data_IF_026730254061
#
_entry.id   IF_026730254061
#
_cell.length_a   1.000
_cell.length_b   1.000
_cell.length_c   1.000
_cell.angle_alpha   90.00
_cell.angle_beta   90.00
_cell.angle_gamma   90.00
#
_symmetry.space_group_name_H-M   'P 1'
#
loop_
_entity.id
_entity.type
_entity.pdbx_description
1 polymer ?
#
# COMPACT_ATOMS: atom_id res chain seq x y z
N UNK A 1 -2.30 -2.28 -24.29
CA UNK A 1 -1.81 -0.27 -24.03
C UNK A 1 -1.09 -1.62 -21.89
N UNK A 2 -0.35 -0.76 -22.01
CA UNK A 2 0.22 -1.23 -20.25
C UNK A 2 -0.38 -0.94 -19.03
N UNK A 3 -0.71 -1.77 -18.30
CA UNK A 3 -1.78 -1.05 -17.16
C UNK A 3 -0.93 -0.65 -16.04
N UNK A 4 -1.64 0.54 -15.62
CA UNK A 4 -0.63 1.25 -14.48
C UNK A 4 -0.90 0.85 -13.33
N UNK A 5 0.46 0.38 -12.55
CA UNK A 5 0.80 -0.52 -11.36
C UNK A 5 0.44 1.01 -10.33
N UNK A 6 -0.80 0.62 -9.49
CA UNK A 6 -1.39 1.27 -8.53
C UNK A 6 -0.76 1.04 -7.42
N UNK A 7 -0.15 1.44 -6.37
CA UNK A 7 -0.23 1.38 -4.74
C UNK A 7 -1.33 1.68 -4.17
N UNK A 8 -1.92 0.99 -3.45
CA UNK A 8 -3.22 0.84 -2.35
C UNK A 8 -2.41 0.70 -0.94
N UNK A 9 -2.40 2.24 -0.42
CA UNK A 9 -2.24 2.28 0.63
C UNK A 9 -3.28 2.76 1.37
N UNK A 10 -3.33 1.76 2.82
CA UNK A 10 -4.31 1.85 3.88
C UNK A 10 -3.81 1.70 4.93
N UNK A 11 -4.44 2.11 6.17
CA UNK A 11 -4.09 2.00 7.48
C UNK A 11 -4.18 0.90 8.03
N UNK A 12 -2.90 0.05 8.38
CA UNK A 12 -2.93 -1.52 9.41
C UNK A 12 -2.95 -1.65 10.48
N UNK A 13 -2.07 -0.76 11.14
CA UNK A 13 -1.92 -0.65 12.50
C UNK A 13 -3.49 -0.76 13.31
N UNK A 14 -2.94 -1.65 14.78
CA UNK A 14 -4.36 -1.81 15.31
C UNK A 14 -5.13 -3.40 15.04
N UNK A 15 -6.23 -2.89 14.25
CA UNK A 15 -6.83 -4.53 14.02
C UNK A 15 -6.39 -5.08 12.41
N UNK A 16 -4.87 -5.22 12.70
CA UNK A 16 -4.20 -5.51 11.67
C UNK A 16 -4.91 -6.70 10.29
N UNK A 17 -5.65 -7.72 10.79
CA UNK A 17 -6.28 -8.83 10.53
C UNK A 17 -7.61 -8.71 9.72
N UNK A 18 -8.24 -7.26 10.11
CA UNK A 18 -9.16 -7.24 9.80
C UNK A 18 -9.09 -5.88 8.91
N UNK A 19 -7.89 -4.92 8.93
CA UNK A 19 -7.10 -4.37 8.05
C UNK A 19 -6.57 -4.74 6.89
N UNK A 20 -6.27 -5.67 6.59
CA UNK A 20 -6.05 -6.17 5.71
C UNK A 20 -7.19 -7.21 4.60
N UNK A 21 -7.74 -7.51 5.37
CA UNK A 21 -9.31 -7.49 5.01
C UNK A 21 -9.88 -6.69 3.90
N UNK A 22 -9.77 -5.36 4.80
CA UNK A 22 -10.15 -4.49 4.00
C UNK A 22 -9.53 -4.09 3.14
N UNK A 23 -8.05 -4.32 3.19
CA UNK A 23 -6.87 -4.12 1.63
C UNK A 23 -7.85 -4.77 0.44
N UNK A 24 -7.74 -6.25 1.36
CA UNK A 24 -8.27 -7.21 0.10
C UNK A 24 -9.41 -6.68 -0.64
N UNK A 25 -10.45 -6.15 -0.07
CA UNK A 25 -11.70 -6.07 -0.48
C UNK A 25 -11.34 -4.77 -1.48
N UNK A 26 -10.67 -4.10 -1.44
CA UNK A 26 -10.50 -2.98 -1.90
C UNK A 26 -9.94 -3.30 -3.34
N UNK A 27 -8.81 -4.03 -3.41
CA UNK A 27 -7.79 -4.82 -4.12
C UNK A 27 -8.92 -5.33 -5.06
N UNK A 28 -9.47 -6.26 -4.68
CA UNK A 28 -10.65 -7.18 -5.31
C UNK A 28 -11.47 -6.44 -6.35
N UNK A 29 -11.96 -5.38 -5.55
CA UNK A 29 -13.45 -4.14 -5.97
C UNK A 29 -12.47 -3.64 -7.55
N UNK A 30 -11.47 -2.97 -7.40
CA UNK A 30 -10.42 -2.34 -8.20
C UNK A 30 -10.26 -3.49 -9.38
N UNK A 31 -10.04 -4.80 -9.34
CA UNK A 31 -10.00 -6.03 -10.09
C UNK A 31 -10.88 -5.78 -10.89
N UNK A 32 -12.39 -6.00 -10.28
CA UNK A 32 -13.29 -6.15 -11.14
C UNK A 32 -13.68 -4.97 -11.81
N UNK A 33 -13.60 -3.67 -11.37
CA UNK A 33 -13.86 -1.88 -11.72
C UNK A 33 -12.85 -1.75 -12.76
N UNK A 34 -12.27 -2.14 -12.57
CA UNK A 34 -10.60 -1.10 -13.73
C UNK A 34 -10.00 -1.71 -14.65
N UNK A 35 -9.89 -2.09 -15.83
CA UNK A 35 -9.40 -2.45 -16.46
C UNK A 35 -8.02 -2.06 -17.13
N UNK A 36 -7.54 -0.60 -16.83
CA UNK A 36 -6.45 -0.04 -16.93
C UNK A 36 -5.46 0.03 -15.90
N UNK A 37 -5.65 -0.12 -14.90
CA UNK A 37 -4.61 -0.23 -13.72
C UNK A 37 -4.60 -2.07 -13.01
N UNK A 38 -3.30 -2.17 -12.55
CA UNK A 38 -3.04 -3.58 -11.47
C UNK A 38 -2.92 -3.07 -9.93
N UNK A 39 -3.88 -3.38 -9.37
CA UNK A 39 -4.24 -2.47 -7.41
C UNK A 39 -2.88 -3.65 -6.96
N UNK A 40 -1.76 -2.44 -6.13
CA UNK A 40 -1.16 -3.37 -5.54
C UNK A 40 -0.99 -2.82 -4.26
N UNK A 41 -1.04 -3.87 -3.49
CA UNK A 41 -0.29 -3.83 -1.75
C UNK A 41 0.11 -5.46 -1.41
N UNK A 42 1.60 -4.78 -1.94
CA UNK A 42 2.68 -5.36 -1.32
C UNK A 42 2.56 -5.99 0.15
N UNK A 43 2.57 -4.91 0.97
CA UNK A 43 3.29 -5.11 2.12
C UNK A 43 1.90 -5.84 3.34
N UNK A 44 0.90 -6.33 2.60
CA UNK A 44 0.19 -7.27 3.30
C UNK A 44 0.50 -8.73 3.58
N UNK A 45 1.94 -9.48 2.68
CA UNK A 45 1.99 -10.27 2.84
C UNK A 45 3.39 -9.98 4.00
N UNK A 46 4.39 -8.87 4.11
CA UNK A 46 5.13 -8.85 5.32
C UNK A 46 4.46 -8.15 6.46
N UNK A 47 3.59 -7.99 6.53
CA UNK A 47 2.89 -7.52 7.66
C UNK A 47 2.21 -8.74 8.49
N UNK A 48 1.48 -9.47 7.55
CA UNK A 48 1.25 -11.09 7.95
C UNK A 48 2.32 -12.04 8.26
N UNK A 49 3.39 -11.81 7.82
CA UNK A 49 4.90 -12.84 7.86
C UNK A 49 5.77 -12.52 9.03
N UNK A 50 5.38 -11.12 9.10
CA UNK A 50 6.32 -9.92 10.08
C UNK A 50 5.79 -9.83 11.48
N UNK A 51 6.67 -9.99 12.47
CA UNK A 51 5.93 -8.89 13.62
C UNK A 51 6.61 -7.45 13.62
N UNK A 52 5.11 -6.98 13.81
CA UNK A 52 5.60 -5.33 14.00
C UNK A 52 5.96 -4.78 14.95
N UNK A 53 5.59 -5.86 15.67
CA UNK A 53 6.35 -5.27 17.09
C UNK A 53 7.78 -5.40 17.63
N UNK A 54 8.61 -6.10 16.54
CA UNK A 54 9.95 -6.39 16.26
C UNK A 54 10.44 -5.26 15.47
N UNK A 55 11.49 -4.33 15.94
CA UNK A 55 11.78 -3.19 15.07
C UNK A 55 12.46 -3.40 13.81
N UNK A 56 13.09 -4.47 13.69
CA UNK A 56 14.24 -5.00 13.09
C UNK A 56 13.68 -5.85 11.77
N UNK A 57 11.90 -6.63 11.99
CA UNK A 57 11.41 -6.68 11.39
C UNK A 57 9.85 -6.06 10.60
N UNK A 58 9.99 -4.71 11.64
CA UNK A 58 9.20 -3.85 10.97
C UNK A 58 9.72 -3.25 9.78
N UNK A 59 11.29 -2.76 10.05
CA UNK A 59 12.09 -1.87 9.24
C UNK A 59 12.51 -2.77 7.45
N UNK A 60 12.37 -4.35 8.00
CA UNK A 60 12.33 -5.05 6.99
C UNK A 60 11.00 -4.93 5.72
N UNK A 61 10.09 -5.19 6.75
CA UNK A 61 8.95 -4.75 5.76
C UNK A 61 8.91 -3.25 4.72
N UNK A 62 9.07 -2.43 5.52
CA UNK A 62 9.36 -1.03 4.77
C UNK A 62 10.49 -1.38 3.71
N UNK A 63 11.34 -1.66 4.04
CA UNK A 63 12.28 -1.78 3.04
C UNK A 63 12.36 -2.19 1.93
N UNK A 64 11.76 -3.91 2.34
CA UNK A 64 10.93 -4.39 0.84
C UNK A 64 10.19 -3.79 0.02
N UNK A 65 8.98 -3.82 0.88
CA UNK A 65 7.93 -2.16 0.11
C UNK A 65 8.39 -1.49 -0.70
N UNK A 66 10.02 -0.32 -0.04
CA UNK A 66 10.09 0.70 -0.69
C UNK A 66 10.95 0.74 -1.91
N UNK A 67 11.62 -0.39 -2.28
CA UNK A 67 11.84 -1.14 -3.18
C UNK A 67 10.98 -1.58 -4.74
N UNK A 68 10.15 -1.59 -4.40
CA UNK A 68 8.48 -2.10 -4.95
C UNK A 68 8.17 -0.58 -5.77
N UNK A 69 8.37 0.43 -5.24
CA UNK A 69 8.04 1.81 -5.71
C UNK A 69 8.75 1.98 -6.59
N UNK A 70 10.08 2.02 -6.94
CA UNK A 70 10.72 2.15 -8.42
C UNK A 70 9.63 1.45 -10.01
N UNK A 71 8.31 0.53 -9.44
CA UNK A 71 7.66 0.01 -10.21
C UNK A 71 5.97 0.87 -10.50
N UNK A 72 6.03 1.42 -9.52
CA UNK A 72 4.73 1.77 -8.73
C UNK A 72 4.86 3.46 -10.09
N UNK A 73 3.34 3.42 -10.45
CA UNK A 73 2.95 4.58 -11.46
C UNK A 73 1.95 5.61 -10.60
N UNK A 74 1.02 5.12 -9.62
CA UNK A 74 0.43 5.97 -8.82
C UNK A 74 0.15 5.48 -7.61
N UNK A 75 0.19 6.64 -6.47
CA UNK A 75 -0.07 6.20 -4.92
C UNK A 75 -1.43 6.15 -4.54
N UNK A 76 -2.53 5.14 -4.21
CA UNK A 76 -4.05 5.25 -3.46
C UNK A 76 -4.01 5.52 -2.68
N UNK A 77 -4.89 6.66 -1.95
CA UNK A 77 -4.80 6.49 -0.12
C UNK A 77 -6.83 6.25 -0.34
N UNK A 78 -6.92 5.23 0.42
CA UNK A 78 -7.75 4.86 1.15
C UNK A 78 -7.88 4.32 2.96
N UNK A 79 -9.25 3.99 3.01
CA UNK A 79 -9.06 3.73 4.52
C UNK A 79 -9.84 5.10 5.69
N UNK A 80 -10.23 6.41 5.01
CA UNK A 80 -10.48 7.17 5.57
C UNK A 80 -9.85 8.19 6.85
N UNK A 81 -8.62 8.06 6.97
CA UNK A 81 -7.44 8.41 7.65
C UNK A 81 -6.16 8.11 7.19
N UNK A 82 -5.12 8.98 7.61
CA UNK A 82 -3.69 8.69 7.21
C UNK A 82 -3.24 8.26 8.75
N UNK A 83 -2.48 6.78 8.40
CA UNK A 83 -1.85 6.62 9.39
C UNK A 83 0.22 7.13 8.96
N UNK A 84 0.61 6.69 10.18
CA UNK A 84 1.96 6.55 10.20
C UNK A 84 2.90 5.93 9.11
N UNK A 85 2.06 4.71 8.77
CA UNK A 85 2.77 4.04 7.92
C UNK A 85 2.51 4.42 6.05
N UNK A 86 1.04 4.92 6.09
CA UNK A 86 1.09 5.57 4.74
C UNK A 86 1.47 6.75 4.86
N UNK A 87 1.79 7.42 5.99
CA UNK A 87 2.92 9.32 5.66
C UNK A 87 3.83 8.72 5.25
N UNK A 88 5.09 8.01 5.58
CA UNK A 88 6.19 7.32 5.04
C UNK A 88 5.92 6.29 3.58
N UNK A 89 5.22 6.08 3.29
CA UNK A 89 4.61 5.68 1.29
C UNK A 89 4.47 7.01 0.85
N UNK A 90 3.43 8.01 1.58
CA UNK A 90 3.11 9.47 0.62
C UNK A 90 5.09 10.31 0.33
N UNK A 91 5.53 10.04 1.73
CA UNK A 91 7.01 10.43 1.59
C UNK A 91 7.81 9.75 0.56
N UNK A 92 8.09 8.72 0.29
CA UNK A 92 8.41 7.63 -0.81
C UNK A 92 8.01 8.16 -2.40
N UNK A 93 6.46 8.38 -2.35
CA UNK A 93 5.97 8.70 -3.03
C UNK A 93 6.64 10.31 -3.96
N UNK A 94 6.41 11.07 -3.10
CA UNK A 94 6.92 12.50 -3.23
C UNK A 94 8.70 12.41 -3.86
N UNK A 95 9.32 11.69 -3.01
CA UNK A 95 11.10 11.61 -3.68
C UNK A 95 10.69 11.12 -5.00
N UNK A 96 10.10 10.18 -4.96
CA UNK A 96 10.14 9.85 -6.64
C UNK A 96 8.99 10.46 -7.99
N UNK A 97 8.44 10.97 -7.37
CA UNK A 97 7.43 12.22 -8.05
C UNK A 97 6.66 11.08 -8.91
N UNK A 98 6.04 10.44 -8.14
CA UNK A 98 4.87 9.17 -7.95
C UNK A 98 4.03 10.27 -7.74
N UNK A 99 2.71 10.23 -8.28
CA UNK A 99 1.57 11.06 -8.05
C UNK A 99 0.66 10.50 -7.34
N UNK A 100 -0.01 11.43 -5.99
CA UNK A 100 -0.97 10.62 -4.64
C UNK A 100 -1.90 11.00 -5.02
N UNK A 101 -3.25 10.03 -4.74
CA UNK A 101 -4.43 10.48 -5.48
C UNK A 101 -5.11 9.73 -3.88
N UNK A 102 -6.45 10.86 -3.06
CA UNK A 102 -6.85 10.09 -2.35
C UNK A 102 -8.46 9.70 -2.68
N UNK A 103 -8.49 8.43 -2.38
CA UNK A 103 -9.88 7.73 -2.74
C UNK A 103 -10.80 7.98 -1.94
N UNK A 104 -10.38 7.71 -0.29
CA UNK A 104 -10.71 7.44 1.04
C UNK A 104 -12.03 6.15 0.95
#
# INVERSE_FOLDING_TARGET
MKKKIVYIAHPIGGDVMNNCNSVLTIVKYLNLTNTDILPFAPYVVDVLALDDNDPEQRARGFENNKRLFDFVDEVWLYGGRISYGMQTEIEWAKEMNIPVIQKW
#
